data_IF_808077826290
#
_entry.id   IF_808077826290
#
_cell.length_a   1.000
_cell.length_b   1.000
_cell.length_c   1.000
_cell.angle_alpha   90.00
_cell.angle_beta   90.00
_cell.angle_gamma   90.00
#
_symmetry.space_group_name_H-M   'P 1'
#
loop_
_entity.id
_entity.type
_entity.pdbx_description
1 polymer ?
#
# COMPACT_ATOMS: atom_id res chain seq x y z
N UNK A 1 -4.27 53.59 -25.53
CA UNK A 1 -4.97 52.94 -24.88
C UNK A 1 -4.33 51.51 -25.22
N UNK A 2 -3.41 50.48 -24.87
CA UNK A 2 -3.00 49.40 -24.66
C UNK A 2 -4.27 48.79 -23.74
N UNK A 3 -4.50 47.68 -24.54
CA UNK A 3 -5.10 46.73 -24.02
C UNK A 3 -4.51 45.53 -23.10
N UNK A 4 -4.93 45.54 -22.05
CA UNK A 4 -4.39 44.26 -20.99
C UNK A 4 -4.98 43.13 -21.20
N UNK A 5 -4.66 42.26 -21.86
CA UNK A 5 -5.29 40.95 -21.70
C UNK A 5 -5.11 40.24 -20.84
N UNK A 6 -5.67 39.67 -19.82
CA UNK A 6 -5.44 39.04 -18.73
C UNK A 6 -4.62 37.32 -19.06
N UNK A 7 -3.74 37.15 -19.03
CA UNK A 7 -2.86 35.99 -18.97
C UNK A 7 -3.86 34.79 -18.38
N UNK A 8 -4.50 34.21 -18.95
CA UNK A 8 -5.12 32.95 -18.86
C UNK A 8 -4.11 32.02 -18.79
N UNK A 9 -3.20 31.49 -17.92
CA UNK A 9 -2.09 30.71 -18.37
C UNK A 9 -2.84 29.08 -18.50
N UNK A 10 -2.14 28.24 -19.58
CA UNK A 10 -2.98 27.06 -19.68
C UNK A 10 -3.45 25.57 -18.76
N UNK A 11 -3.45 25.93 -17.45
CA UNK A 11 -3.24 24.97 -16.19
C UNK A 11 -4.53 24.73 -15.20
N UNK A 12 -5.42 25.88 -15.44
CA UNK A 12 -6.57 25.23 -14.21
C UNK A 12 -7.51 24.06 -15.07
N UNK A 13 -6.98 22.97 -15.43
CA UNK A 13 -7.78 22.14 -15.67
C UNK A 13 -8.36 22.14 -14.14
N UNK A 14 -10.03 22.14 -14.37
CA UNK A 14 -10.52 21.60 -13.38
C UNK A 14 -10.52 20.37 -12.93
N UNK A 15 -10.58 19.52 -12.00
CA UNK A 15 -10.72 17.99 -11.81
C UNK A 15 -11.80 17.35 -12.88
N UNK A 16 -11.22 16.71 -13.05
CA UNK A 16 -11.80 15.60 -14.18
C UNK A 16 -13.61 14.79 -13.44
N UNK A 17 -14.80 15.68 -13.73
CA UNK A 17 -15.81 15.31 -13.30
C UNK A 17 -16.13 14.07 -12.55
N UNK A 18 -15.15 12.57 -12.78
CA UNK A 18 -14.88 11.05 -12.38
C UNK A 18 -14.82 11.41 -10.95
N UNK A 19 -14.06 12.67 -10.24
CA UNK A 19 -13.49 12.46 -9.10
C UNK A 19 -14.30 13.07 -8.25
N UNK A 20 -15.82 13.71 -8.53
CA UNK A 20 -16.62 14.47 -8.27
C UNK A 20 -18.09 13.29 -7.92
N UNK A 21 -18.17 12.72 -8.84
CA UNK A 21 -19.43 11.70 -8.80
C UNK A 21 -19.55 10.49 -9.69
N UNK A 22 -19.75 9.37 -9.15
CA UNK A 22 -20.51 8.43 -9.75
C UNK A 22 -21.50 8.50 -9.81
N UNK A 23 -22.29 7.73 -11.07
CA UNK A 23 -23.41 7.56 -11.14
C UNK A 23 -23.87 6.44 -10.47
N UNK A 24 -25.10 5.81 -10.37
CA UNK A 24 -25.47 4.92 -9.35
C UNK A 24 -25.22 3.35 -9.80
N UNK A 25 -25.61 3.31 -11.19
CA UNK A 25 -24.71 2.00 -11.95
C UNK A 25 -23.72 1.59 -11.43
N UNK A 26 -22.52 2.94 -11.87
CA UNK A 26 -21.35 2.95 -11.74
C UNK A 26 -21.04 2.66 -10.24
N UNK A 27 -21.60 2.90 -9.19
CA UNK A 27 -21.32 2.75 -8.16
C UNK A 27 -21.96 1.61 -7.58
N UNK A 28 -22.97 0.64 -7.74
CA UNK A 28 -23.78 -0.65 -7.54
C UNK A 28 -22.76 -1.45 -8.11
N UNK A 29 -22.14 -1.26 -9.77
CA UNK A 29 -21.15 -2.06 -10.02
C UNK A 29 -19.67 -2.29 -9.48
N UNK A 30 -19.09 -0.78 -8.88
CA UNK A 30 -17.89 -0.61 -8.11
C UNK A 30 -17.89 -1.70 -6.60
N UNK A 31 -19.20 -1.10 -5.95
CA UNK A 31 -19.59 -2.19 -4.81
C UNK A 31 -19.04 -3.61 -5.20
N UNK A 32 -20.16 -4.20 -6.11
CA UNK A 32 -19.95 -5.77 -6.48
C UNK A 32 -19.00 -6.15 -6.71
N UNK A 33 -17.97 -5.21 -7.33
CA UNK A 33 -16.82 -5.79 -7.69
C UNK A 33 -15.62 -5.63 -6.77
N UNK A 34 -15.67 -4.92 -5.90
CA UNK A 34 -14.65 -4.88 -4.81
C UNK A 34 -15.38 -5.55 -3.24
N UNK A 35 -16.37 -6.15 -3.31
CA UNK A 35 -17.34 -7.19 -2.50
C UNK A 35 -16.50 -8.68 -2.90
N UNK A 36 -16.52 -8.33 -4.43
CA UNK A 36 -16.53 -10.05 -4.79
C UNK A 36 -14.89 -10.50 -4.75
N UNK A 37 -14.41 -9.44 -5.04
CA UNK A 37 -12.70 -9.46 -5.08
C UNK A 37 -12.05 -9.56 -3.49
N UNK A 38 -12.81 -8.99 -2.71
CA UNK A 38 -11.97 -9.23 -0.95
C UNK A 38 -13.08 -10.62 -0.84
N UNK A 39 -14.14 -11.37 -1.03
CA UNK A 39 -14.37 -12.55 -0.64
C UNK A 39 -13.52 -13.31 -1.29
N UNK A 40 -13.14 -13.26 -2.78
CA UNK A 40 -11.99 -13.89 -3.30
C UNK A 40 -11.36 -13.75 -2.29
N UNK A 41 -10.36 -13.35 -2.39
CA UNK A 41 -9.04 -13.09 -1.35
C UNK A 41 -9.41 -13.60 -0.03
N UNK A 42 -10.67 -13.36 1.16
CA UNK A 42 -10.99 -14.39 2.08
C UNK A 42 -11.03 -15.59 1.90
N UNK A 43 -11.69 -15.60 1.08
CA UNK A 43 -12.09 -17.51 0.03
C UNK A 43 -10.54 -17.95 0.04
N UNK A 44 -9.87 -17.84 -0.84
CA UNK A 44 -8.56 -18.55 -1.02
C UNK A 44 -7.15 -18.44 0.09
N UNK A 45 -7.38 -17.22 0.73
CA UNK A 45 -6.62 -17.33 2.60
C UNK A 45 -7.25 -18.62 3.36
N UNK A 46 -8.73 -18.57 3.68
CA UNK A 46 -9.29 -19.41 3.92
C UNK A 46 -9.18 -21.05 3.66
N UNK A 47 -9.25 -21.24 2.16
CA UNK A 47 -8.94 -22.65 2.00
C UNK A 47 -7.07 -22.80 1.50
N UNK A 48 -6.28 -21.97 2.15
CA UNK A 48 -5.06 -21.96 1.75
C UNK A 48 -4.64 -21.86 0.51
N UNK A 49 -5.18 -21.44 -0.47
CA UNK A 49 -4.94 -21.47 -1.96
C UNK A 49 -4.70 -20.15 -2.60
N UNK A 50 -3.86 -19.09 -1.66
CA UNK A 50 -3.82 -17.94 -1.78
C UNK A 50 -2.37 -18.05 -3.27
N UNK A 51 -2.70 -17.57 -4.09
CA UNK A 51 -1.46 -17.55 -4.98
C UNK A 51 0.01 -17.36 -4.57
N UNK A 52 1.30 -17.42 -5.21
CA UNK A 52 2.46 -16.56 -4.85
C UNK A 52 2.41 -15.11 -4.74
N UNK A 53 3.30 -15.06 -3.77
CA UNK A 53 3.40 -13.47 -3.76
C UNK A 53 3.29 -12.19 -4.43
N UNK A 54 3.64 -12.86 -6.05
CA UNK A 54 3.79 -11.83 -6.48
C UNK A 54 2.57 -11.78 -7.55
N UNK A 55 1.81 -12.70 -7.58
CA UNK A 55 0.53 -13.10 -7.74
C UNK A 55 -0.78 -12.49 -7.41
N UNK A 56 -0.51 -12.56 -5.68
CA UNK A 56 -0.91 -12.11 -4.96
C UNK A 56 -1.25 -10.13 -4.81
N UNK A 57 0.50 -9.96 -5.19
CA UNK A 57 0.34 -8.31 -5.29
C UNK A 57 -0.33 -7.77 -6.20
N UNK A 58 0.36 -8.27 -7.89
CA UNK A 58 -0.93 -8.30 -9.05
C UNK A 58 -2.66 -8.34 -8.87
N UNK A 59 -2.94 -8.95 -7.45
CA UNK A 59 -4.57 -8.94 -7.40
C UNK A 59 -4.68 -7.92 -6.53
N UNK A 60 -3.85 -7.53 -5.39
CA UNK A 60 -4.07 -6.74 -4.49
C UNK A 60 -4.36 -4.93 -4.76
N UNK A 61 -3.51 -4.96 -6.05
CA UNK A 61 -3.39 -3.34 -6.64
C UNK A 61 -3.97 -3.06 -7.18
N UNK A 62 -4.95 -3.58 -8.20
CA UNK A 62 -5.97 -3.33 -8.83
C UNK A 62 -7.36 -2.76 -7.87
N UNK A 63 -7.42 -3.55 -6.92
CA UNK A 63 -8.48 -3.68 -5.56
C UNK A 63 -7.98 -2.49 -4.96
N UNK A 64 -6.98 -1.97 -4.34
CA UNK A 64 -6.52 -0.82 -4.17
C UNK A 64 -6.77 0.48 -4.30
N UNK A 65 -6.63 0.46 -6.19
CA UNK A 65 -6.27 1.19 -7.03
C UNK A 65 -8.06 1.46 -6.91
N UNK A 66 -9.20 0.65 -7.14
CA UNK A 66 -10.35 0.69 -7.64
C UNK A 66 -11.15 1.39 -5.90
N UNK A 67 -10.39 0.81 -4.94
CA UNK A 67 -10.87 1.29 -3.87
C UNK A 67 -10.78 2.77 -3.82
N UNK A 68 -9.53 3.65 -3.97
CA UNK A 68 -8.90 4.43 -4.05
C UNK A 68 -9.74 5.57 -5.20
N UNK A 69 -10.07 5.19 -6.02
CA UNK A 69 -11.27 5.86 -7.55
C UNK A 69 -12.80 6.03 -6.79
N UNK A 70 -12.81 5.64 -5.51
CA UNK A 70 -14.43 6.61 -5.11
C UNK A 70 -14.06 7.84 -4.86
N UNK A 71 -14.89 8.87 -4.66
CA UNK A 71 -15.12 10.07 -4.71
C UNK A 71 -14.74 10.19 -3.57
N UNK A 72 -13.73 11.47 -3.16
CA UNK A 72 -13.17 11.63 -1.96
C UNK A 72 -14.47 12.52 -0.85
N UNK A 73 -15.81 12.94 -1.33
CA UNK A 73 -17.09 13.73 -0.83
C UNK A 73 -17.68 12.04 -0.15
N UNK A 74 -18.92 13.10 0.51
CA UNK A 74 -20.11 12.09 0.96
C UNK A 74 -20.85 12.10 -0.53
N UNK A 75 -21.56 10.94 -0.32
CA UNK A 75 -22.07 10.09 0.54
C UNK A 75 -20.15 8.63 0.72
N UNK A 76 -19.52 8.97 -0.16
CA UNK A 76 -18.45 8.03 -0.70
C UNK A 76 -17.96 8.11 0.56
N UNK A 77 -16.69 9.55 0.75
CA UNK A 77 -15.86 9.10 1.85
C UNK A 77 -15.62 8.33 2.52
N UNK A 78 -16.44 8.01 3.79
CA UNK A 78 -16.90 6.97 4.20
C UNK A 78 -16.95 5.38 3.90
N UNK A 79 -17.48 5.02 2.70
CA UNK A 79 -17.73 3.94 2.24
C UNK A 79 -15.88 3.91 1.62
N UNK A 80 -14.94 4.66 1.27
CA UNK A 80 -13.82 4.36 0.26
C UNK A 80 -12.96 4.20 1.62
N UNK A 81 -12.82 4.75 2.89
CA UNK A 81 -12.14 4.81 4.15
C UNK A 81 -12.60 3.36 4.52
N UNK A 82 -13.66 2.74 5.05
CA UNK A 82 -14.06 1.39 4.78
C UNK A 82 -13.64 0.88 4.25
N UNK A 83 -13.27 0.25 3.06
CA UNK A 83 -12.89 -0.36 2.07
C UNK A 83 -11.06 -0.55 2.24
N UNK A 84 -10.87 0.76 2.41
CA UNK A 84 -9.13 0.85 2.43
C UNK A 84 -8.74 0.26 3.90
N UNK A 85 -9.33 0.66 5.03
CA UNK A 85 -9.12 -0.13 6.45
C UNK A 85 -9.38 -1.47 6.45
N UNK A 86 -10.52 -2.12 5.74
CA UNK A 86 -10.51 -3.76 5.61
C UNK A 86 -9.26 -4.25 4.86
N UNK A 87 -8.89 -3.60 3.93
CA UNK A 87 -8.02 -4.13 3.11
C UNK A 87 -6.43 -4.05 3.49
N UNK A 88 -5.76 -3.04 3.94
CA UNK A 88 -4.88 -2.61 4.90
C UNK A 88 -4.95 -3.23 5.90
N UNK A 89 -5.77 -3.51 6.61
CA UNK A 89 -5.47 -4.87 7.80
C UNK A 89 -5.23 -6.21 7.23
N UNK A 90 -6.18 -6.35 6.45
CA UNK A 90 -5.63 -8.22 5.94
C UNK A 90 -4.78 -7.77 4.91
N UNK A 91 -4.13 -7.40 3.95
CA UNK A 91 -2.87 -7.24 2.86
C UNK A 91 -1.49 -7.68 3.88
N UNK A 92 -1.21 -7.20 5.17
CA UNK A 92 -0.07 -8.06 6.11
C UNK A 92 -0.64 -9.47 6.15
N UNK A 93 -1.82 -9.74 6.67
CA UNK A 93 -2.03 -11.20 7.01
C UNK A 93 -1.57 -11.93 5.71
N UNK A 94 -2.64 -11.45 4.33
CA UNK A 94 -2.14 -11.97 3.29
C UNK A 94 -0.54 -12.63 3.13
N UNK A 95 0.42 -11.47 3.10
CA UNK A 95 1.74 -11.76 2.69
C UNK A 95 2.14 -12.44 3.67
N UNK A 96 1.90 -12.74 5.38
CA UNK A 96 2.50 -13.47 5.89
C UNK A 96 2.41 -14.99 5.66
N UNK A 97 1.10 -15.40 4.89
CA UNK A 97 0.98 -16.51 4.89
C UNK A 97 1.34 -17.16 3.74
N UNK A 98 2.19 -16.13 2.77
CA UNK A 98 3.29 -16.61 1.49
C UNK A 98 4.54 -16.74 2.19
N UNK A 99 5.34 -17.70 1.36
CA UNK A 99 6.91 -17.50 1.89
C UNK A 99 7.65 -16.24 0.21
N UNK A 100 8.27 -15.72 0.68
CA UNK A 100 9.14 -14.60 -0.12
C UNK A 100 9.07 -15.00 -1.78
N UNK A 101 8.93 -16.36 -1.44
CA UNK A 101 9.58 -17.36 -3.36
C UNK A 101 9.24 -18.97 -2.77
N UNK A 102 8.73 -19.31 -4.04
CA UNK A 102 8.11 -20.81 -3.93
C UNK A 102 9.19 -21.02 -5.00
N UNK A 103 10.46 -21.71 -4.44
CA UNK A 103 11.70 -22.67 -5.17
C UNK A 103 10.65 -23.91 -5.66
N UNK A 104 10.71 -24.61 -6.90
CA UNK A 104 10.21 -25.73 -7.55
C UNK A 104 11.04 -26.56 -7.40
N UNK A 105 10.24 -27.82 -7.32
CA UNK A 105 11.01 -29.23 -6.41
C UNK A 105 11.80 -29.41 -7.42
N UNK A 106 12.63 -29.99 -7.37
CA UNK A 106 13.91 -30.27 -7.85
C UNK A 106 14.96 -29.42 -8.60
N UNK A 107 14.90 -27.92 -8.09
CA UNK A 107 16.13 -27.09 -8.33
C UNK A 107 17.28 -27.43 -7.46
N UNK A 108 18.05 -27.82 -7.69
CA UNK A 108 19.78 -27.80 -7.04
C UNK A 108 19.59 -26.48 -5.97
N UNK A 109 19.68 -26.18 -4.81
CA UNK A 109 19.94 -25.09 -4.09
C UNK A 109 21.54 -25.30 -4.30
N UNK A 110 22.48 -26.28 -4.13
CA UNK A 110 23.85 -25.68 -4.09
C UNK A 110 24.85 -25.41 -5.21
N UNK A 111 24.15 -25.48 -6.53
CA UNK A 111 24.04 -24.00 -7.83
C UNK A 111 24.14 -23.00 -7.81
N UNK A 112 25.62 -22.21 -7.51
CA UNK A 112 25.65 -20.96 -7.55
C UNK A 112 24.78 -20.28 -7.96
N UNK A 113 24.57 -20.63 -9.81
CA UNK A 113 24.08 -19.97 -10.71
C UNK A 113 22.27 -19.55 -10.71
N UNK A 114 22.06 -21.11 -9.79
CA UNK A 114 20.80 -20.91 -9.36
C UNK A 114 20.42 -20.25 -8.33
N UNK A 115 21.28 -20.22 -7.34
CA UNK A 115 21.02 -19.07 -6.11
C UNK A 115 20.90 -17.86 -6.65
N UNK A 116 22.48 -17.09 -7.46
CA UNK A 116 22.17 -16.18 -8.13
C UNK A 116 20.19 -15.56 -8.47
N UNK A 117 20.51 -16.63 -9.31
CA UNK A 117 18.62 -16.21 -9.88
C UNK A 117 17.56 -16.77 -9.12
N UNK A 118 17.42 -17.12 -7.82
CA UNK A 118 16.47 -17.64 -6.58
C UNK A 118 16.44 -15.87 -5.91
N UNK A 119 17.94 -15.39 -5.34
CA UNK A 119 18.30 -14.02 -4.78
C UNK A 119 17.42 -12.90 -5.54
N UNK A 120 18.03 -13.20 -6.89
CA UNK A 120 17.35 -11.83 -7.77
C UNK A 120 15.96 -11.47 -7.63
N UNK A 121 15.22 -13.08 -8.28
CA UNK A 121 13.32 -12.86 -8.07
C UNK A 121 13.08 -12.71 -6.43
N UNK A 122 13.58 -12.92 -5.29
CA UNK A 122 13.43 -12.47 -4.07
C UNK A 122 13.15 -11.26 -3.85
N UNK A 123 14.21 -10.40 -4.56
CA UNK A 123 14.50 -8.95 -4.72
C UNK A 123 13.49 -8.37 -5.44
N UNK A 124 12.88 -9.03 -6.72
CA UNK A 124 12.02 -8.55 -7.24
C UNK A 124 10.84 -8.55 -6.42
N UNK A 125 10.37 -9.58 -6.05
CA UNK A 125 9.09 -9.71 -4.98
C UNK A 125 8.87 -8.86 -3.90
N UNK A 126 10.40 -8.71 -3.45
CA UNK A 126 10.32 -8.39 -1.99
C UNK A 126 9.81 -6.25 -2.39
N UNK A 127 10.74 -5.91 -3.36
CA UNK A 127 10.76 -4.54 -3.98
C UNK A 127 9.02 -4.32 -4.49
N UNK A 128 8.07 -5.50 -4.95
CA UNK A 128 6.66 -5.11 -5.34
C UNK A 128 6.00 -5.21 -4.00
N UNK A 129 6.22 -5.68 -3.30
CA UNK A 129 5.68 -5.55 -1.68
C UNK A 129 5.51 -4.50 -1.20
N UNK A 130 7.43 -3.53 -0.89
CA UNK A 130 7.41 -2.51 -0.51
C UNK A 130 6.78 -1.40 -1.40
N UNK A 131 6.51 -1.40 -2.87
CA UNK A 131 6.01 -0.67 -3.89
C UNK A 131 4.19 -0.68 -3.35
N UNK A 132 3.85 -1.62 -2.89
CA UNK A 132 2.52 -2.07 -3.16
C UNK A 132 2.01 -1.04 -1.45
N UNK A 133 3.00 -1.63 -0.20
CA UNK A 133 2.69 -0.96 0.62
C UNK A 133 3.10 0.63 0.71
N UNK A 134 3.89 1.18 -0.10
CA UNK A 134 4.21 2.75 -0.43
C UNK A 134 2.80 2.95 -0.93
N UNK A 135 1.90 2.35 -1.97
CA UNK A 135 0.84 2.86 -2.48
C UNK A 135 -0.19 3.32 -1.47
N UNK A 136 -0.25 1.83 -0.44
CA UNK A 136 -1.20 2.21 0.60
C UNK A 136 -0.95 3.48 1.41
N UNK A 137 0.35 3.42 1.66
CA UNK A 137 0.84 5.01 2.11
C UNK A 137 0.05 6.22 1.71
N UNK A 138 0.96 6.37 0.59
CA UNK A 138 -0.06 7.59 -0.15
C UNK A 138 -1.55 7.79 -0.52
N UNK A 139 -1.82 6.48 -0.73
CA UNK A 139 -3.14 6.47 -0.97
C UNK A 139 -3.91 6.47 0.29
N UNK A 140 -3.47 6.06 1.59
CA UNK A 140 -4.12 6.77 2.93
C UNK A 140 -3.62 7.93 3.17
N UNK A 141 -2.91 8.75 2.66
CA UNK A 141 -2.46 10.17 3.04
C UNK A 141 -3.27 10.69 2.26
N UNK A 142 -3.86 10.40 0.86
CA UNK A 142 -5.19 11.50 0.28
C UNK A 142 -6.44 11.42 1.04
N UNK A 143 -6.08 9.82 1.02
CA UNK A 143 -8.04 9.71 2.00
C UNK A 143 -7.84 10.64 3.54
N UNK A 144 -7.03 10.72 4.37
CA UNK A 144 -6.90 11.58 5.30
C UNK A 144 -6.52 13.20 4.62
N UNK A 145 -6.36 13.57 3.58
CA UNK A 145 -6.49 14.85 3.50
C UNK A 145 -8.04 15.39 2.56
N UNK A 146 -8.71 13.76 2.68
CA UNK A 146 -9.63 14.13 1.75
C UNK A 146 -9.52 14.21 0.31
N UNK A 147 -8.79 14.42 -0.45
CA UNK A 147 -8.15 13.84 -1.61
C UNK A 147 -8.56 13.16 -2.64
N UNK A 148 -8.99 13.41 -3.64
CA UNK A 148 -9.11 12.58 -4.77
C UNK A 148 -8.08 11.54 -4.95
N UNK A 149 -7.88 10.59 -6.28
CA UNK A 149 -7.06 9.70 -6.63
C UNK A 149 -6.90 9.56 -8.08
N UNK A 150 -5.84 10.14 -8.51
CA UNK A 150 -6.07 9.70 -10.07
C UNK A 150 -5.10 8.56 -10.23
N UNK A 151 -5.25 7.61 -11.33
CA UNK A 151 -4.21 6.63 -11.65
C UNK A 151 -3.04 6.85 -12.86
N UNK A 152 -2.19 6.78 -12.06
CA UNK A 152 -1.09 6.43 -13.29
C UNK A 152 -1.31 6.34 -14.64
N UNK A 153 -0.28 6.63 -15.65
CA UNK A 153 -0.66 5.45 -17.02
C UNK A 153 0.17 4.47 -16.35
N UNK A 154 1.33 4.45 -15.85
CA UNK A 154 1.58 2.83 -15.53
C UNK A 154 0.47 2.32 -13.86
N UNK A 155 0.35 1.52 -14.44
CA UNK A 155 -0.23 0.44 -13.04
C UNK A 155 0.48 0.60 -11.72
N UNK A 156 1.90 0.83 -11.79
CA UNK A 156 2.25 1.07 -10.53
C UNK A 156 1.83 2.22 -9.60
N UNK A 157 1.33 3.02 -10.04
CA UNK A 157 1.11 4.40 -9.20
C UNK A 157 -0.13 5.25 -9.74
N UNK A 158 -0.32 6.05 -8.22
CA UNK A 158 -1.35 7.09 -8.28
C UNK A 158 -1.15 8.56 -8.28
N UNK A 159 -1.64 9.60 -8.20
CA UNK A 159 -1.26 10.56 -7.69
C UNK A 159 -2.60 11.37 -7.07
N UNK A 160 -2.22 11.97 -5.62
CA UNK A 160 -3.71 12.75 -5.04
C UNK A 160 -3.95 13.87 -5.45
N UNK A 161 -4.88 14.23 -5.90
CA UNK A 161 -6.06 15.26 -6.08
C UNK A 161 -6.72 15.83 -5.47
N UNK A 162 -6.27 17.04 -5.34
CA UNK A 162 -6.75 18.31 -4.46
C UNK A 162 -8.71 17.81 -5.15
N UNK A 163 -9.93 17.92 -4.33
CA UNK A 163 -11.16 17.79 -4.63
C UNK A 163 -11.96 19.35 -3.80
N UNK A 164 -12.24 19.69 -4.40
CA UNK A 164 -13.26 20.65 -3.50
C UNK A 164 -14.37 20.31 -2.64
N UNK A 165 -14.59 20.29 -1.40
CA UNK A 165 -15.31 20.09 -0.51
C UNK A 165 -15.09 18.15 -0.15
N UNK A 166 -14.02 17.44 -0.54
CA UNK A 166 -12.97 16.65 -0.02
C UNK A 166 -13.02 16.38 1.56
N UNK A 167 -13.41 15.32 2.13
CA UNK A 167 -13.93 15.21 3.16
C UNK A 167 -12.47 13.92 3.61
N UNK A 168 -12.18 14.26 4.99
CA UNK A 168 -10.86 13.16 5.83
C UNK A 168 -11.83 12.10 6.43
N UNK A 169 -11.28 11.56 7.43
CA UNK A 169 -12.04 10.53 8.12
C UNK A 169 -12.56 10.73 9.10
N UNK A 170 -13.18 10.18 9.94
CA UNK A 170 -13.64 10.42 10.97
C UNK A 170 -13.22 9.92 11.92
N UNK A 171 -12.90 10.41 13.40
CA UNK A 171 -12.31 10.06 14.34
C UNK A 171 -12.14 8.59 14.74
N UNK A 172 -13.05 7.62 14.97
CA UNK A 172 -13.30 5.82 14.96
C UNK A 172 -12.19 5.26 13.95
N UNK A 173 -12.06 6.31 12.62
CA UNK A 173 -11.70 5.42 11.59
C UNK A 173 -10.43 5.62 11.79
N UNK A 174 -9.82 7.08 12.32
CA UNK A 174 -8.70 7.21 12.55
C UNK A 174 -7.71 6.52 13.82
N UNK A 175 -8.43 6.34 14.47
CA UNK A 175 -7.95 5.55 15.97
C UNK A 175 -7.99 3.65 15.05
N UNK A 176 -8.63 3.24 14.38
CA UNK A 176 -8.57 2.34 14.05
C UNK A 176 -7.74 1.98 13.24
N UNK A 177 -7.50 2.63 12.06
CA UNK A 177 -6.00 3.13 11.07
C UNK A 177 -4.64 3.08 11.72
N UNK A 178 -4.40 4.21 12.99
CA UNK A 178 -3.45 4.40 13.87
C UNK A 178 -3.27 2.90 14.82
N UNK A 179 -3.74 1.96 15.52
CA UNK A 179 -3.97 0.32 15.53
C UNK A 179 -3.39 -0.61 14.11
N UNK A 180 -4.03 -0.66 13.29
CA UNK A 180 -4.15 -0.97 12.07
C UNK A 180 -2.52 -0.93 11.43
N UNK A 181 -1.71 0.20 11.46
CA UNK A 181 -0.74 0.31 10.90
C UNK A 181 0.43 0.04 11.99
N UNK A 182 0.07 0.09 13.33
CA UNK A 182 0.98 -0.75 13.94
C UNK A 182 1.49 -1.94 14.26
N UNK A 183 -0.04 -2.98 14.51
CA UNK A 183 0.31 -4.34 13.75
C UNK A 183 0.78 -4.49 13.05
N UNK A 184 0.84 -3.62 11.19
CA UNK A 184 1.26 -4.46 10.35
C UNK A 184 2.41 -3.95 10.09
N UNK A 185 3.10 -2.99 10.44
CA UNK A 185 4.85 -3.11 10.80
C UNK A 185 5.39 -4.22 11.24
N UNK A 186 5.06 -4.39 13.01
CA UNK A 186 5.20 -5.49 13.18
C UNK A 186 5.29 -7.07 12.56
N UNK A 187 4.16 -7.10 11.87
CA UNK A 187 3.56 -8.41 10.61
C UNK A 187 4.50 -8.77 10.22
N UNK A 188 4.84 -7.54 9.26
CA UNK A 188 5.54 -7.48 8.56
C UNK A 188 7.14 -7.52 8.52
N UNK A 189 7.76 -6.86 9.52
CA UNK A 189 8.77 -7.06 10.06
C UNK A 189 9.07 -8.41 10.56
N UNK A 190 8.32 -9.06 11.08
CA UNK A 190 8.47 -10.36 11.62
C UNK A 190 8.61 -11.37 10.67
N UNK A 191 8.05 -11.35 9.30
CA UNK A 191 7.77 -11.94 8.06
C UNK A 191 8.91 -11.64 7.56
N UNK A 192 9.34 -10.19 7.07
CA UNK A 192 10.55 -10.24 6.50
C UNK A 192 11.81 -10.89 6.89
N UNK A 193 12.05 -10.96 8.04
CA UNK A 193 13.44 -11.26 9.23
C UNK A 193 13.91 -12.39 8.46
N UNK A 194 13.05 -13.41 8.49
CA UNK A 194 13.90 -14.85 7.73
C UNK A 194 14.98 -14.91 6.53
N UNK A 195 14.12 -13.80 5.66
CA UNK A 195 14.60 -13.35 4.22
C UNK A 195 16.03 -12.58 4.11
N UNK A 196 16.68 -12.51 5.14
CA UNK A 196 17.81 -11.65 5.40
C UNK A 196 17.78 -9.92 5.07
N UNK A 197 19.15 -9.61 4.50
CA UNK A 197 19.56 -8.47 3.91
C UNK A 197 19.62 -8.65 2.45
N UNK A 198 18.91 -8.06 1.83
CA UNK A 198 18.70 -7.74 0.33
C UNK A 198 19.54 -7.22 -0.38
N UNK A 199 20.55 -6.94 0.21
CA UNK A 199 21.59 -6.10 -0.17
C UNK A 199 22.99 -6.59 0.00
N UNK A 200 22.99 -8.00 -0.92
CA UNK A 200 24.30 -8.80 -1.03
C UNK A 200 24.28 -9.29 0.23
N UNK A 201 24.48 -10.99 0.54
CA UNK A 201 24.43 -11.77 1.55
C UNK A 201 22.99 -11.27 2.69
N UNK A 202 22.43 -12.47 2.45
CA UNK A 202 22.28 -12.96 3.47
C UNK A 202 21.46 -14.84 3.52
N UNK A 203 22.10 -15.52 2.54
CA UNK A 203 21.08 -16.95 2.05
C UNK A 203 21.77 -18.16 3.53
N UNK A 204 20.14 -18.32 4.38
CA UNK A 204 20.50 -19.79 5.40
C UNK A 204 21.22 -19.56 6.17
N UNK A 205 20.41 -20.81 6.89
CA UNK A 205 20.70 -20.76 8.46
C UNK A 205 22.93 -21.43 8.51
N UNK A 206 23.45 -21.90 7.38
CA UNK A 206 24.47 -22.28 7.62
C UNK A 206 25.63 -21.05 6.50
N UNK A 207 25.40 -19.75 7.48
CA UNK A 207 26.22 -18.60 7.71
C UNK A 207 28.20 -19.26 7.67
N UNK A 208 28.72 -19.11 6.89
CA UNK A 208 30.25 -19.59 7.38
C UNK A 208 30.78 -18.04 7.73
N UNK A 209 31.09 -18.10 9.05
CA UNK A 209 31.34 -17.23 9.99
C UNK A 209 32.96 -16.23 9.20
N UNK A 210 32.64 -14.99 8.76
CA UNK A 210 33.55 -14.66 8.20
C UNK A 210 33.03 -13.15 8.06
N UNK A 211 32.16 -12.44 7.19
CA UNK A 211 31.91 -11.17 6.97
C UNK A 211 31.07 -10.42 7.98
N UNK A 212 31.68 -9.25 8.60
CA UNK A 212 31.07 -8.28 9.59
C UNK A 212 30.41 -7.90 8.77
N UNK A 213 29.14 -7.69 8.14
CA UNK A 213 28.51 -6.51 7.34
C UNK A 213 28.23 -5.46 8.25
N UNK A 214 27.85 -4.23 8.08
CA UNK A 214 28.14 -2.89 8.82
C UNK A 214 26.37 -3.16 9.29
N UNK A 215 26.58 -2.46 10.78
CA UNK A 215 24.92 -2.05 10.76
C UNK A 215 24.24 -0.96 9.90
N UNK A 216 24.63 -0.07 9.29
CA UNK A 216 24.30 0.54 8.29
C UNK A 216 23.53 -0.22 6.75
N UNK A 217 24.02 -1.43 6.55
CA UNK A 217 23.86 -2.43 5.63
C UNK A 217 22.50 -2.94 6.02
N UNK A 218 22.69 -3.80 6.77
CA UNK A 218 21.33 -4.60 7.68
C UNK A 218 19.95 -3.48 7.99
N UNK A 219 20.51 -2.34 7.81
CA UNK A 219 19.20 -1.34 8.14
C UNK A 219 18.65 -0.51 7.15
N UNK A 220 19.17 -1.38 5.71
CA UNK A 220 18.54 -0.38 4.37
C UNK A 220 17.04 -0.64 4.37
N UNK A 221 16.37 -2.06 4.43
CA UNK A 221 15.34 -2.18 3.89
C UNK A 221 14.57 -2.61 5.48
N UNK A 222 14.67 -2.64 6.53
CA UNK A 222 14.05 -3.15 7.75
C UNK A 222 13.63 -0.87 8.45
N UNK A 223 15.03 -0.19 7.99
CA UNK A 223 14.62 1.48 8.25
C UNK A 223 13.16 1.31 7.28
N UNK A 224 13.52 0.87 5.91
CA UNK A 224 12.48 1.42 4.89
C UNK A 224 11.02 0.52 5.63
N UNK A 225 10.62 0.02 6.03
CA UNK A 225 9.57 -1.04 6.47
C UNK A 225 8.93 -0.66 7.84
N UNK A 226 10.12 0.03 8.84
CA UNK A 226 9.70 0.87 9.78
C UNK A 226 9.42 2.16 9.50
N UNK A 227 9.79 3.22 8.29
CA UNK A 227 9.97 4.27 7.78
C UNK A 227 8.21 4.45 6.70
N UNK A 228 8.04 3.07 6.55
CA UNK A 228 7.00 2.66 5.44
C UNK A 228 5.87 3.30 6.70
N UNK A 229 4.75 4.18 5.87
CA UNK A 229 3.58 4.45 6.76
C UNK A 229 3.76 5.61 8.03
N UNK A 230 4.94 6.28 8.37
CA UNK A 230 5.50 6.75 9.07
C UNK A 230 4.30 8.53 8.36
N UNK A 231 4.46 8.57 7.18
CA UNK A 231 3.66 9.47 6.45
C UNK A 231 1.88 9.44 6.99
N UNK A 232 1.53 8.48 6.99
CA UNK A 232 0.40 8.33 7.62
C UNK A 232 0.17 8.45 9.09
N UNK A 233 1.02 8.29 10.02
CA UNK A 233 0.71 8.46 11.70
C UNK A 233 1.08 10.04 11.72
N UNK A 234 2.01 10.19 11.12
CA UNK A 234 2.50 12.47 11.24
C UNK A 234 0.86 12.46 10.83
N UNK A 235 0.65 12.56 9.65
CA UNK A 235 -0.57 12.84 9.01
C UNK A 235 -1.98 12.89 10.13
N UNK A 236 -2.33 11.53 10.66
CA UNK A 236 -2.94 11.46 11.92
C UNK A 236 -2.63 11.94 13.06
N UNK A 237 -1.57 12.47 13.46
CA UNK A 237 -0.93 13.47 14.90
C UNK A 237 -1.76 14.75 14.34
N UNK A 238 -1.34 15.29 12.84
CA UNK A 238 -1.36 16.54 12.37
C UNK A 238 -2.92 17.11 12.44
N UNK A 239 -3.57 15.67 12.19
CA UNK A 239 -5.40 15.82 12.73
C UNK A 239 -6.22 15.98 14.05
N UNK A 240 -5.23 15.68 14.86
CA UNK A 240 -5.74 15.48 16.43
C UNK A 240 -5.28 16.56 16.79
N UNK A 241 -6.35 17.30 16.95
CA UNK A 241 -6.34 19.11 17.70
C UNK A 241 -5.47 18.39 19.10
N UNK A 242 -4.44 19.12 19.44
CA UNK A 242 -3.80 18.99 20.79
C UNK A 242 -5.14 19.12 22.07
N UNK A 243 -5.09 17.77 22.86
CA UNK A 243 -6.31 17.60 24.08
C UNK A 243 -5.79 18.92 24.22
N UNK A 244 -6.71 20.14 24.54
CA UNK A 244 -6.81 21.61 24.81
C UNK A 244 -7.75 20.70 26.96
N UNK A 245 -6.49 21.09 27.73
CA UNK A 245 -6.42 20.75 28.88
C UNK A 245 -7.73 21.30 29.28
N UNK A 246 -8.81 20.48 29.55
CA UNK A 246 -10.14 21.14 29.71
C UNK A 246 -9.77 21.08 31.75
N UNK A 247 -9.55 22.14 31.75
CA UNK A 247 -9.46 22.88 33.27
C UNK A 247 -10.71 22.59 33.73
#
# INVERSE_FOLDING_TARGET
MTGHIPDTGPWSRAPPQSYLSLTESQEAALRAYLDSASLGLERDERKHRLAPLSSLISRLLPLFQAILQLPAREPWASTRAAYLLALTANAPRYIQKLPLMTVSDGVDETDPDVCAVIAEKAGETMQGVLDLLGIIERGWIAVLRGEGWRAGEDSTGGEAVEVEGGQGIDQTSKVRLRSVINLAREKILLWARPYGSFGGESMGPDGVDGEVHTEEERSGWEQQIVDMWKGILEELDRQTPPEEEVI
#
